data_IF_715879267993
#
_entry.id   IF_715879267993
#
_cell.length_a   1.000
_cell.length_b   1.000
_cell.length_c   1.000
_cell.angle_alpha   90.00
_cell.angle_beta   90.00
_cell.angle_gamma   90.00
#
_symmetry.space_group_name_H-M   'P 1'
#
loop_
_entity.id
_entity.type
_entity.pdbx_description
1 polymer ?
#
# COMPACT_ATOMS: atom_id res chain seq x y z
N UNK A 1 10.26 -17.55 -23.02
CA UNK A 1 9.41 -18.45 -22.29
C UNK A 1 8.89 -17.73 -20.53
N UNK A 2 7.90 -17.34 -20.09
CA UNK A 2 7.80 -16.82 -19.17
C UNK A 2 7.05 -18.20 -18.44
N UNK A 3 7.92 -18.36 -16.79
CA UNK A 3 7.75 -19.23 -15.90
C UNK A 3 6.37 -18.74 -15.58
N UNK A 4 4.99 -19.59 -15.51
CA UNK A 4 4.08 -19.73 -14.93
C UNK A 4 4.21 -20.26 -13.33
N UNK A 5 4.65 -19.62 -12.80
CA UNK A 5 4.89 -19.49 -10.91
C UNK A 5 3.10 -20.33 -10.75
N UNK A 6 2.74 -21.22 -10.33
CA UNK A 6 1.95 -21.62 -9.92
C UNK A 6 1.88 -21.20 -8.21
N UNK A 7 1.17 -20.21 -7.94
CA UNK A 7 1.27 -19.56 -6.62
C UNK A 7 0.53 -20.51 -5.60
N UNK A 8 0.45 -21.17 -4.53
CA UNK A 8 -0.51 -21.79 -3.64
C UNK A 8 -1.60 -21.49 -2.90
N UNK A 9 -0.94 -20.27 -2.52
CA UNK A 9 -2.13 -19.37 -1.70
C UNK A 9 -2.64 -18.59 -2.81
N UNK A 10 -2.27 -18.25 -3.78
CA UNK A 10 -3.48 -18.05 -5.13
C UNK A 10 -3.94 -18.59 -5.83
N UNK A 11 -3.97 -19.93 -6.11
CA UNK A 11 -4.62 -21.32 -6.51
C UNK A 11 -5.72 -21.55 -5.41
N UNK A 12 -5.41 -21.79 -4.30
CA UNK A 12 -6.33 -21.89 -3.23
C UNK A 12 -7.69 -20.85 -2.99
N UNK A 13 -7.70 -20.20 -3.67
CA UNK A 13 -8.79 -18.83 -3.26
C UNK A 13 -10.02 -19.88 -3.82
N UNK A 14 -10.87 -19.31 -3.09
CA UNK A 14 -12.22 -20.11 -3.29
C UNK A 14 -13.35 -18.50 -3.42
N UNK A 15 -12.88 -18.32 -4.60
CA UNK A 15 -14.01 -16.88 -5.51
C UNK A 15 -15.26 -17.23 -5.59
N UNK A 16 -16.32 -17.19 -4.58
CA UNK A 16 -17.51 -17.39 -4.79
C UNK A 16 -18.23 -16.30 -5.80
N UNK A 17 -17.75 -15.00 -5.98
CA UNK A 17 -18.00 -14.09 -6.70
C UNK A 17 -17.42 -13.35 -7.07
N UNK A 18 -16.82 -13.04 -8.26
CA UNK A 18 -16.18 -12.06 -8.63
C UNK A 18 -16.50 -10.61 -8.33
N UNK A 19 -15.61 -10.12 -8.02
CA UNK A 19 -15.65 -8.82 -7.29
C UNK A 19 -14.68 -7.38 -8.10
N UNK A 20 -14.99 -5.97 -8.91
CA UNK A 20 -14.09 -5.53 -8.89
C UNK A 20 -12.31 -5.57 -8.78
N UNK A 21 -12.74 -5.99 -7.44
CA UNK A 21 -10.73 -5.91 -6.91
C UNK A 21 -9.90 -7.14 -7.03
N UNK A 22 -11.22 -7.95 -7.39
CA UNK A 22 -10.76 -9.69 -7.39
C UNK A 22 -9.94 -9.31 -9.39
N UNK A 23 -10.82 -8.82 -10.51
CA UNK A 23 -10.33 -8.34 -11.44
C UNK A 23 -9.10 -7.71 -11.63
N UNK A 24 -8.97 -6.77 -10.39
CA UNK A 24 -8.47 -5.82 -10.71
C UNK A 24 -6.71 -6.40 -10.00
N UNK A 25 -6.66 -7.03 -9.30
CA UNK A 25 -5.74 -8.13 -8.73
C UNK A 25 -5.34 -8.94 -9.33
N UNK A 26 -5.42 -9.39 -9.89
CA UNK A 26 -5.68 -10.26 -11.05
C UNK A 26 -4.60 -9.60 -12.37
N UNK A 27 -5.40 -8.54 -12.65
CA UNK A 27 -4.34 -7.88 -13.10
C UNK A 27 -2.85 -7.44 -12.94
N UNK A 28 -3.16 -6.63 -11.71
CA UNK A 28 -1.80 -6.41 -10.69
C UNK A 28 -0.80 -8.00 -10.36
N UNK A 29 -1.39 -8.94 -10.69
CA UNK A 29 -0.51 -9.78 -10.55
C UNK A 29 0.26 -10.09 -11.70
N UNK A 30 -0.46 -9.80 -13.26
CA UNK A 30 0.24 -10.56 -14.12
C UNK A 30 1.38 -9.07 -14.44
N UNK A 31 1.29 -8.49 -13.91
CA UNK A 31 2.81 -7.36 -13.79
C UNK A 31 4.08 -7.84 -13.15
N UNK A 32 4.00 -8.79 -12.60
CA UNK A 32 5.38 -9.37 -12.36
C UNK A 32 5.37 -10.81 -11.93
N UNK A 33 5.11 -11.95 -12.84
CA UNK A 33 4.30 -13.43 -12.72
C UNK A 33 5.46 -14.02 -11.68
N UNK A 34 6.71 -13.90 -12.04
CA UNK A 34 7.50 -14.31 -10.71
C UNK A 34 7.42 -13.93 -9.25
N UNK A 35 6.86 -12.80 -8.81
CA UNK A 35 6.99 -12.32 -7.76
C UNK A 35 5.18 -11.82 -7.50
N UNK A 36 4.02 -12.96 -7.95
CA UNK A 36 2.39 -12.19 -8.39
C UNK A 36 1.77 -11.86 -6.88
N UNK A 37 2.85 -12.09 -5.83
CA UNK A 37 1.97 -11.56 -4.54
C UNK A 37 2.05 -10.13 -4.66
N UNK A 38 3.60 -9.11 -5.09
CA UNK A 38 4.05 -7.92 -4.78
C UNK A 38 2.99 -6.86 -5.06
N UNK A 39 2.13 -7.31 -6.58
CA UNK A 39 1.18 -6.15 -6.89
C UNK A 39 -0.39 -6.41 -6.34
N UNK A 40 -0.48 -7.18 -6.63
CA UNK A 40 -2.15 -7.88 -6.33
C UNK A 40 -2.52 -8.50 -4.54
N UNK A 41 -3.54 -7.94 -4.02
CA UNK A 41 -3.94 -8.33 -2.80
C UNK A 41 -4.82 -9.26 -2.88
N UNK A 42 -5.43 -9.94 -1.97
CA UNK A 42 -6.49 -10.81 -1.78
C UNK A 42 -7.60 -10.15 -0.86
N UNK A 43 -8.38 -11.27 -0.61
CA UNK A 43 -9.72 -10.85 -0.55
C UNK A 43 -9.70 -12.08 0.71
N UNK A 44 -10.15 -11.91 2.21
CA UNK A 44 -9.86 -12.81 3.39
C UNK A 44 -10.90 -13.59 3.43
N UNK A 45 -12.03 -13.45 2.68
CA UNK A 45 -13.60 -14.25 2.78
C UNK A 45 -12.84 -15.55 1.72
N UNK A 46 -11.79 -15.48 0.97
CA UNK A 46 -11.39 -16.14 0.09
C UNK A 46 -10.20 -17.25 0.25
N UNK A 47 -10.01 -17.21 1.43
CA UNK A 47 -8.91 -17.99 1.54
C UNK A 47 -9.13 -18.71 3.30
N UNK A 48 -8.00 -19.28 3.21
CA UNK A 48 -8.15 -19.62 4.93
C UNK A 48 -6.92 -19.10 5.09
N UNK A 49 -7.42 -18.88 6.67
CA UNK A 49 -6.73 -17.75 7.70
C UNK A 49 -5.38 -18.64 8.17
N UNK A 50 -4.69 -19.57 7.69
CA UNK A 50 -3.34 -20.33 8.13
C UNK A 50 -2.43 -19.43 7.71
N UNK A 51 -1.34 -18.40 8.96
CA UNK A 51 -0.43 -17.74 8.48
C UNK A 51 -0.73 -16.25 8.39
N UNK A 52 -2.10 -16.57 8.65
CA UNK A 52 -2.60 -14.77 8.18
C UNK A 52 -3.00 -13.98 9.63
N UNK A 53 -2.50 -12.94 9.64
CA UNK A 53 -3.03 -12.19 11.13
C UNK A 53 -3.69 -10.91 10.53
N UNK A 54 -4.78 -10.00 11.55
CA UNK A 54 -4.91 -8.74 11.41
C UNK A 54 -4.01 -7.64 11.46
N UNK A 55 -3.30 -6.58 10.37
CA UNK A 55 -2.24 -6.12 10.96
C UNK A 55 -2.80 -5.72 11.73
N UNK A 56 -4.00 -4.83 12.16
CA UNK A 56 -3.99 -4.11 13.58
C UNK A 56 -3.67 -4.66 14.97
N UNK A 57 -3.07 -5.77 15.04
CA UNK A 57 -2.58 -7.02 15.86
C UNK A 57 -1.28 -6.32 16.07
N UNK A 58 -0.63 -5.51 15.37
CA UNK A 58 0.39 -5.20 15.17
C UNK A 58 0.94 -3.88 16.59
N UNK A 59 -0.48 -2.95 16.73
CA UNK A 59 -0.41 -2.12 17.70
C UNK A 59 -0.38 -2.99 19.10
N UNK A 60 -1.30 -4.33 19.16
CA UNK A 60 -2.11 -4.88 20.09
C UNK A 60 -0.84 -5.57 21.08
N UNK A 61 -0.26 -6.40 20.16
CA UNK A 61 0.39 -7.83 20.60
C UNK A 61 2.10 -7.47 20.98
N UNK A 62 3.04 -8.21 20.95
CA UNK A 62 4.37 -7.95 21.02
C UNK A 62 4.90 -8.40 19.22
N UNK A 63 4.07 -8.47 18.14
CA UNK A 63 4.87 -9.01 16.82
C UNK A 63 5.69 -8.20 16.58
N UNK A 64 5.09 -6.92 16.80
CA UNK A 64 6.09 -5.94 15.95
C UNK A 64 7.78 -5.95 16.85
N UNK A 65 7.87 -6.30 18.49
CA UNK A 65 8.78 -6.30 18.97
C UNK A 65 9.67 -7.08 18.61
N UNK A 66 9.09 -8.63 18.07
CA UNK A 66 9.09 -9.70 17.89
C UNK A 66 10.36 -9.80 16.36
N UNK A 67 9.64 -8.98 15.19
CA UNK A 67 9.92 -8.73 14.00
C UNK A 67 11.38 -8.06 14.26
N UNK A 68 11.36 -7.35 14.98
CA UNK A 68 12.26 -6.03 15.52
C UNK A 68 13.58 -6.89 15.86
N UNK A 69 13.37 -7.82 16.97
CA UNK A 69 14.19 -7.89 17.92
C UNK A 69 14.92 -9.09 16.78
N UNK A 70 13.89 -9.84 15.96
CA UNK A 70 14.74 -10.72 15.21
C UNK A 70 16.05 -10.45 13.63
N UNK A 71 14.88 -8.92 13.21
CA UNK A 71 15.56 -8.31 12.15
C UNK A 71 17.12 -7.40 12.53
N UNK A 72 16.60 -7.24 13.70
CA UNK A 72 18.13 -6.67 15.02
C UNK A 72 19.01 -7.58 14.69
N UNK A 73 18.80 -8.63 15.29
CA UNK A 73 19.60 -9.71 15.36
C UNK A 73 20.58 -9.80 14.13
N UNK A 74 20.06 -10.57 13.10
CA UNK A 74 20.56 -10.75 11.60
C UNK A 74 21.08 -9.78 10.69
N UNK A 75 20.53 -8.12 11.18
CA UNK A 75 21.37 -7.60 10.58
C UNK A 75 22.49 -7.15 11.65
N UNK A 76 22.81 -7.34 12.73
CA UNK A 76 23.80 -6.37 13.81
C UNK A 76 23.20 -5.42 13.48
N UNK A 77 22.28 -4.46 13.61
CA UNK A 77 21.62 -3.08 13.36
C UNK A 77 19.89 -2.21 13.38
N UNK A 78 19.77 -2.34 14.92
CA UNK A 78 18.79 -1.78 15.29
C UNK A 78 18.26 -0.17 14.17
N UNK A 79 18.92 0.02 14.55
CA UNK A 79 18.35 0.93 12.69
C UNK A 79 18.01 0.38 11.15
N UNK A 80 19.40 -0.67 10.75
CA UNK A 80 18.63 -0.88 9.63
C UNK A 80 17.25 -1.87 9.49
N UNK A 81 17.21 -2.85 11.15
CA UNK A 81 16.14 -3.19 11.23
C UNK A 81 14.97 -2.27 11.68
N UNK A 82 14.80 -2.24 12.07
CA UNK A 82 13.75 -0.69 12.12
C UNK A 82 13.68 0.15 10.70
N UNK A 83 14.31 0.40 9.80
CA UNK A 83 14.13 0.68 8.47
C UNK A 83 13.55 -0.07 7.56
N UNK A 84 14.08 -1.62 7.43
CA UNK A 84 13.28 -2.59 7.37
C UNK A 84 12.13 -2.69 7.72
N UNK A 85 11.43 -2.90 8.76
CA UNK A 85 10.27 -2.58 9.50
C UNK A 85 9.48 -1.65 9.07
N UNK A 86 10.24 -0.47 9.07
CA UNK A 86 8.87 0.70 8.32
C UNK A 86 8.68 0.66 6.62
N UNK A 87 10.03 0.04 5.53
CA UNK A 87 9.97 -0.04 5.07
C UNK A 87 8.50 -1.86 4.33
N UNK A 88 8.44 -2.09 5.08
CA UNK A 88 7.75 -2.80 5.21
C UNK A 88 6.27 -2.91 5.19
N UNK A 89 5.87 -2.17 6.01
CA UNK A 89 4.92 -1.04 6.48
C UNK A 89 4.48 -0.29 5.59
N UNK A 90 5.40 0.72 4.91
CA UNK A 90 5.11 1.46 4.11
C UNK A 90 4.51 0.71 2.79
N UNK A 91 5.43 -0.48 2.47
CA UNK A 91 4.72 -1.27 1.17
C UNK A 91 3.02 -1.66 1.76
N UNK A 92 2.95 -2.67 2.86
CA UNK A 92 1.69 -3.42 3.12
C UNK A 92 0.93 -2.26 3.19
N UNK A 93 0.93 -0.92 3.39
CA UNK A 93 -0.21 -0.40 3.39
C UNK A 93 -0.36 0.81 2.47
N UNK A 94 0.69 1.54 2.16
CA UNK A 94 0.48 2.45 0.71
C UNK A 94 0.90 1.83 -0.66
N UNK A 95 2.24 1.35 -1.05
CA UNK A 95 2.85 0.73 -1.69
C UNK A 95 2.12 -0.13 -2.25
N UNK A 96 0.84 -1.19 -1.98
CA UNK A 96 0.46 -1.91 -2.15
C UNK A 96 -0.83 -1.22 -2.94
N UNK A 97 -2.00 0.01 -3.03
CA UNK A 97 -2.97 0.47 -3.38
C UNK A 97 -2.58 1.60 -4.62
N UNK A 98 -1.12 2.07 -4.46
CA UNK A 98 -0.34 3.00 -5.46
C UNK A 98 -0.73 2.02 -7.00
N UNK A 99 -0.32 0.66 -7.65
CA UNK A 99 -0.01 0.49 -8.36
C UNK A 99 -1.35 0.55 -8.88
N UNK A 100 -2.64 -0.01 -8.04
CA UNK A 100 -4.24 -0.10 -8.26
C UNK A 100 -4.69 1.44 -9.15
N UNK A 101 -3.96 2.95 -7.59
CA UNK A 101 -4.19 4.12 -8.45
C UNK A 101 -3.28 4.19 -9.57
N UNK A 102 -2.18 4.14 -9.85
CA UNK A 102 -1.48 4.73 -11.32
C UNK A 102 -2.14 3.84 -12.51
N UNK A 103 -2.81 3.04 -12.20
CA UNK A 103 -3.11 2.01 -13.25
C UNK A 103 -4.35 2.40 -13.60
N UNK A 104 -5.41 2.21 -12.67
CA UNK A 104 -6.67 1.84 -13.20
C UNK A 104 -7.58 3.37 -12.73
N UNK A 105 -6.77 4.36 -12.28
CA UNK A 105 -8.00 5.04 -11.14
C UNK A 105 -8.31 4.89 -9.61
N UNK A 106 -8.13 3.36 -9.50
CA UNK A 106 -9.00 2.65 -8.29
C UNK A 106 -8.42 2.56 -6.83
N UNK A 107 -8.69 2.33 -5.88
CA UNK A 107 -8.19 2.09 -4.86
C UNK A 107 -8.88 1.84 -3.63
N UNK A 108 -8.52 0.09 -3.17
CA UNK A 108 -9.27 -0.28 -1.63
C UNK A 108 -8.84 0.42 -0.71
N UNK A 109 -9.25 0.08 0.04
CA UNK A 109 -9.31 0.51 1.92
C UNK A 109 -7.78 0.44 2.21
N UNK A 110 -7.08 1.22 2.30
CA UNK A 110 -5.49 1.27 3.43
C UNK A 110 -5.48 1.23 4.59
N UNK A 111 -6.95 1.16 5.69
CA UNK A 111 -7.17 1.25 6.95
C UNK A 111 -6.59 0.31 7.56
N UNK A 112 -6.18 0.52 8.81
CA UNK A 112 -5.69 -0.98 9.54
C UNK A 112 -6.52 -1.69 9.36
N UNK A 113 -7.56 -1.53 9.95
CA UNK A 113 -8.78 -2.33 10.01
C UNK A 113 -8.90 -3.20 9.05
N UNK A 114 -9.21 -2.92 7.81
CA UNK A 114 -9.29 -3.61 6.69
C UNK A 114 -8.09 -4.28 6.25
N UNK A 115 -6.37 -4.38 6.81
CA UNK A 115 -5.65 -5.08 6.42
C UNK A 115 -5.22 -6.14 7.13
N UNK A 116 -5.08 -7.25 6.21
CA UNK A 116 -4.29 -8.57 6.81
C UNK A 116 -3.08 -8.79 6.59
N UNK A 117 -1.98 -9.71 6.95
CA UNK A 117 -1.08 -10.00 6.62
C UNK A 117 -0.73 -11.71 6.58
N UNK A 118 -0.21 -11.90 5.42
CA UNK A 118 0.26 -13.35 5.29
C UNK A 118 1.72 -13.41 5.57
N UNK A 119 2.22 -14.02 6.59
CA UNK A 119 3.65 -14.74 6.76
C UNK A 119 4.17 -15.66 5.74
N UNK A 120 5.33 -15.68 5.73
CA UNK A 120 6.12 -17.42 5.23
C UNK A 120 6.35 -17.85 5.99
N UNK A 121 7.38 -18.83 5.41
CA UNK A 121 8.14 -19.92 6.97
C UNK A 121 9.46 -19.08 7.07
N UNK A 122 9.68 -18.05 6.81
CA UNK A 122 10.72 -17.57 7.59
C UNK A 122 9.66 -16.43 8.28
N UNK A 123 8.33 -15.97 8.24
CA UNK A 123 7.85 -15.24 9.44
C UNK A 123 8.26 -13.58 8.42
N UNK A 124 8.44 -13.37 7.28
CA UNK A 124 8.52 -12.32 6.72
C UNK A 124 6.98 -11.77 6.19
N UNK A 125 6.65 -10.75 6.08
CA UNK A 125 5.07 -10.35 5.28
C UNK A 125 5.67 -10.54 3.85
N UNK A 126 5.42 -10.97 3.37
CA UNK A 126 4.85 -11.80 1.99
C UNK A 126 3.54 -11.49 1.10
N UNK A 127 2.67 -11.38 1.73
CA UNK A 127 1.49 -10.99 0.84
C UNK A 127 0.72 -9.80 1.73
N UNK A 128 -0.47 -9.48 1.43
CA UNK A 128 -1.62 -8.34 1.81
C UNK A 128 -3.20 -8.74 1.22
N UNK A 129 -3.74 -8.88 2.43
CA UNK A 129 -4.92 -9.23 2.19
C UNK A 129 -6.27 -8.38 2.91
N UNK A 130 -7.48 -8.44 2.14
CA UNK A 130 -8.27 -6.78 2.91
C UNK A 130 -9.99 -8.03 3.15
N UNK A 131 -10.21 -7.52 4.26
CA UNK A 131 -11.87 -7.63 4.92
C UNK A 131 -12.63 -7.38 3.54
N UNK A 132 -12.77 -5.77 3.58
CA UNK A 132 -13.69 -4.94 2.80
C UNK A 132 -13.01 -4.89 1.85
N UNK A 133 -13.58 -6.18 0.34
CA UNK A 133 -13.38 -5.24 -0.92
C UNK A 133 -13.36 -4.54 -2.10
N UNK A 134 -14.55 -3.06 -1.04
CA UNK A 134 -15.03 -2.54 -1.93
C UNK A 134 -14.15 -0.96 -2.60
N UNK A 135 -13.70 -1.40 -3.37
CA UNK A 135 -13.04 -0.55 -4.28
C UNK A 135 -13.49 1.29 -4.73
N UNK A 136 -13.06 2.33 -4.73
CA UNK A 136 -13.30 3.51 -4.81
C UNK A 136 -12.44 3.63 -5.85
N UNK A 137 -13.10 4.33 -7.18
CA UNK A 137 -13.00 4.65 -8.86
C UNK A 137 -13.23 6.22 -8.91
N UNK A 138 -11.92 6.59 -9.56
CA UNK A 138 -12.51 7.68 -10.86
C UNK A 138 -13.95 7.64 -11.48
N UNK A 139 -14.59 8.47 -11.75
CA UNK A 139 -15.90 8.75 -12.54
C UNK A 139 -15.84 8.29 -13.76
N UNK A 140 -14.96 8.03 -14.27
CA UNK A 140 -14.62 7.66 -15.91
C UNK A 140 -14.29 5.84 -16.21
N UNK A 141 -13.91 5.50 -14.73
CA UNK A 141 -13.92 4.33 -14.27
C UNK A 141 -14.89 3.56 -15.69
N UNK A 142 -14.42 2.55 -16.48
CA UNK A 142 -15.50 1.70 -17.14
C UNK A 142 -16.51 0.84 -16.76
N UNK A 143 -15.90 0.60 -15.50
CA UNK A 143 -17.64 0.00 -14.34
C UNK A 143 -18.50 0.93 -15.00
N UNK A 144 -18.59 2.08 -14.71
CA UNK A 144 -19.97 2.82 -14.12
C UNK A 144 -20.02 3.14 -16.00
N UNK A 145 -19.27 3.18 -17.05
CA UNK A 145 -20.03 3.79 -18.45
C UNK A 145 -21.31 2.85 -18.89
N UNK A 146 -21.26 1.46 -19.09
CA UNK A 146 -22.30 0.62 -19.50
C UNK A 146 -23.48 0.67 -18.32
N UNK A 147 -23.73 1.14 -17.32
CA UNK A 147 -24.31 1.11 -16.20
C UNK A 147 -25.04 2.53 -15.84
N UNK A 148 -24.76 3.75 -16.59
CA UNK A 148 -25.57 5.09 -16.11
C UNK A 148 -26.37 4.61 -17.19
N UNK A 149 -26.10 4.20 -18.59
CA UNK A 149 -27.19 4.11 -19.35
C UNK A 149 -27.70 3.37 -19.14
N UNK A 150 -28.07 2.59 -18.08
CA UNK A 150 -29.38 1.95 -17.70
C UNK A 150 -30.10 2.53 -16.36
N UNK A 151 -29.91 4.04 -15.96
CA UNK A 151 -30.78 4.10 -15.33
C UNK A 151 -30.65 3.57 -13.62
N UNK A 152 -29.44 3.10 -13.39
CA UNK A 152 -28.88 2.30 -11.92
C UNK A 152 -28.20 3.44 -11.13
N UNK A 153 -29.24 3.51 -10.08
CA UNK A 153 -28.50 5.00 -9.03
C UNK A 153 -27.36 4.65 -8.28
N UNK A 154 -26.42 5.26 -7.81
CA UNK A 154 -25.47 4.92 -6.80
C UNK A 154 -25.63 4.24 -5.81
N UNK A 155 -26.11 3.71 -5.43
CA UNK A 155 -26.49 2.74 -4.21
C UNK A 155 -26.16 0.86 -4.53
N UNK A 156 -26.29 0.79 -6.17
CA UNK A 156 -26.72 -0.22 -6.41
C UNK A 156 -24.64 -0.86 -6.70
N UNK A 157 -23.96 0.00 -6.97
CA UNK A 157 -22.66 -0.06 -7.11
C UNK A 157 -21.75 -0.36 -5.95
N UNK A 158 -22.21 -0.33 -4.72
CA UNK A 158 -22.06 -0.63 -3.19
C UNK A 158 -22.12 -1.86 -3.17
N UNK A 159 -23.26 -2.12 -3.61
CA UNK A 159 -23.77 -4.39 -3.51
C UNK A 159 -22.91 -4.71 -4.70
N UNK A 160 -21.83 -3.98 -5.64
CA UNK A 160 -21.13 -4.71 -6.48
C UNK A 160 -19.68 -4.44 -6.08
N UNK A 161 -19.25 -4.07 -5.16
CA UNK A 161 -18.25 -3.79 -4.38
C UNK A 161 -16.75 -2.33 -4.74
N UNK A 162 -17.63 -1.41 -5.60
CA UNK A 162 -17.13 -0.54 -6.00
C UNK A 162 -18.19 1.03 -5.79
N UNK A 163 -17.27 2.11 -5.43
CA UNK A 163 -18.08 2.99 -5.44
C UNK A 163 -16.77 4.19 -6.37
N UNK A 164 -18.16 5.17 -7.09
CA UNK A 164 -17.15 5.98 -7.60
C UNK A 164 -16.90 7.39 -6.71
N UNK A 165 -15.87 8.20 -6.78
CA UNK A 165 -15.49 9.24 -6.21
C UNK A 165 -15.45 10.29 -6.80
N UNK A 166 -15.97 12.33 -7.02
CA UNK A 166 -16.12 12.78 -7.48
C UNK A 166 -14.88 13.40 -8.83
N UNK A 167 -13.94 12.99 -7.84
CA UNK A 167 -12.79 13.48 -8.49
C UNK A 167 -11.06 12.37 -8.10
N UNK A 168 -10.09 12.94 -8.93
CA UNK A 168 -8.80 12.17 -8.71
C UNK A 168 -8.41 13.06 -7.29
N UNK A 169 -8.27 14.39 -6.92
CA UNK A 169 -8.65 15.20 -5.63
C UNK A 169 -8.56 14.09 -4.67
N UNK A 170 -10.11 13.58 -4.68
CA UNK A 170 -11.23 13.70 -3.97
C UNK A 170 -10.77 11.54 -3.47
N UNK A 171 -10.34 10.68 -4.62
CA UNK A 171 -9.33 9.71 -4.49
C UNK A 171 -7.70 9.60 -3.33
N UNK A 172 -7.37 10.89 -4.29
CA UNK A 172 -6.05 10.57 -3.79
C UNK A 172 -5.92 11.42 -2.27
N UNK A 173 -6.63 12.11 -1.81
CA UNK A 173 -6.61 12.74 -0.53
C UNK A 173 -7.12 11.64 0.27
N UNK A 174 -8.15 11.13 0.13
CA UNK A 174 -8.65 9.67 0.48
C UNK A 174 -7.95 8.62 0.86
N UNK A 175 -7.06 8.25 -0.31
CA UNK A 175 -5.75 7.24 0.23
C UNK A 175 -4.95 7.30 1.02
N UNK A 176 -4.05 8.57 0.72
CA UNK A 176 -3.67 9.72 1.74
C UNK A 176 -4.30 9.92 3.12
N UNK A 177 -5.43 9.79 3.19
CA UNK A 177 -5.69 10.09 4.83
C UNK A 177 -6.06 8.58 5.36
N UNK A 178 -6.57 7.58 4.55
CA UNK A 178 -6.38 5.92 5.37
C UNK A 178 -5.15 5.45 5.27
N UNK A 179 -4.24 5.50 4.87
CA UNK A 179 -2.87 4.99 4.91
C UNK A 179 -1.72 6.15 5.86
N UNK A 180 -1.95 7.21 6.27
CA UNK A 180 -1.94 8.29 7.45
C UNK A 180 -2.54 7.64 8.55
N UNK A 181 -3.90 7.38 9.22
CA UNK A 181 -4.46 6.85 10.20
C UNK A 181 -4.02 5.32 9.84
N UNK A 182 -3.43 4.71 9.13
CA UNK A 182 -3.07 3.36 9.43
C UNK A 182 -1.50 3.46 9.70
N UNK A 183 -0.70 4.04 8.95
CA UNK A 183 1.00 4.37 8.70
C UNK A 183 1.24 5.09 10.33
N UNK A 184 0.80 5.95 10.79
CA UNK A 184 1.03 6.88 12.28
C UNK A 184 1.16 5.94 12.82
N UNK A 185 0.11 5.06 14.11
CA UNK A 185 -0.03 4.30 14.76
C UNK A 185 1.17 3.20 14.61
N UNK A 186 1.58 2.64 13.25
CA UNK A 186 2.42 1.56 12.90
C UNK A 186 4.11 2.37 13.82
N UNK A 187 4.12 3.22 12.92
CA UNK A 187 5.48 4.41 13.27
C UNK A 187 5.92 4.83 14.30
N UNK A 188 4.90 4.81 15.39
CA UNK A 188 4.66 5.23 16.75
C UNK A 188 5.20 4.04 17.47
N UNK A 189 4.50 2.95 16.99
CA UNK A 189 4.80 1.42 17.60
C UNK A 189 6.40 1.36 16.67
N UNK A 190 6.77 1.23 16.12
CA UNK A 190 8.33 0.98 15.69
C UNK A 190 9.28 1.74 16.65
N UNK A 191 8.87 3.47 16.18
CA UNK A 191 9.69 3.95 17.01
C UNK A 191 10.05 3.30 18.67
N UNK A 192 8.96 3.20 19.80
CA UNK A 192 8.63 2.48 20.66
C UNK A 192 9.51 1.29 20.76
N UNK A 193 9.49 0.17 20.15
CA UNK A 193 9.91 -0.93 20.01
C UNK A 193 11.81 -1.11 19.64
N UNK A 194 11.81 0.19 18.92
CA UNK A 194 13.42 -0.01 18.64
C UNK A 194 14.01 1.69 19.37
N UNK A 195 13.42 2.01 20.26
CA UNK A 195 14.14 3.01 21.45
C UNK A 195 14.52 4.10 20.33
N UNK A 196 13.84 4.48 19.50
CA UNK A 196 13.97 5.16 18.30
C UNK A 196 14.95 5.30 17.33
N UNK A 197 15.50 4.28 16.92
CA UNK A 197 16.64 3.87 16.14
C UNK A 197 16.47 4.64 15.09
N UNK A 198 15.62 4.73 14.43
CA UNK A 198 15.00 6.16 13.32
C UNK A 198 13.81 7.15 13.72
N UNK A 199 14.24 7.57 13.56
CA UNK A 199 12.77 8.73 13.68
C UNK A 199 11.72 8.85 12.72
N UNK A 200 10.31 8.84 13.75
CA UNK A 200 9.06 8.77 12.35
C UNK A 200 9.03 9.53 11.34
N UNK A 201 9.92 10.93 11.23
CA UNK A 201 9.98 11.53 9.96
C UNK A 201 10.60 10.86 8.80
N UNK A 202 11.66 10.18 9.38
CA UNK A 202 12.77 9.13 8.35
C UNK A 202 11.87 8.14 7.89
N UNK A 203 10.13 7.44 8.57
CA UNK A 203 9.81 6.40 8.46
C UNK A 203 8.89 7.36 7.44
N UNK A 204 8.24 8.57 7.23
CA UNK A 204 7.48 8.88 6.44
C UNK A 204 8.43 9.59 5.12
N UNK A 205 9.67 9.65 4.90
CA UNK A 205 10.48 9.66 3.94
C UNK A 205 10.29 8.36 3.49
N UNK A 206 10.88 7.10 3.39
CA UNK A 206 10.48 6.06 3.19
C UNK A 206 9.22 6.10 2.73
N UNK A 207 8.06 5.96 3.21
CA UNK A 207 6.39 6.15 2.15
C UNK A 207 6.59 6.77 1.41
N UNK A 208 7.46 8.16 1.04
CA UNK A 208 7.14 8.65 -0.06
C UNK A 208 8.47 8.79 -1.00
N UNK A 209 9.66 7.59 -0.95
CA UNK A 209 10.08 7.04 -1.65
C UNK A 209 9.56 5.94 -2.41
N UNK A 210 8.58 5.32 -1.38
CA UNK A 210 8.23 4.23 -1.63
C UNK A 210 6.54 4.33 -3.07
N UNK A 211 6.61 5.23 -2.86
CA UNK A 211 4.94 6.39 -3.80
C UNK A 211 6.04 6.55 -4.48
N UNK A 212 7.02 7.02 -4.94
CA UNK A 212 7.94 7.59 -5.90
C UNK A 212 8.41 6.01 -6.95
N UNK A 213 8.87 5.16 -6.33
CA UNK A 213 9.51 3.82 -6.46
C UNK A 213 8.33 2.95 -7.92
N UNK A 214 7.29 2.91 -7.10
CA UNK A 214 6.39 2.20 -7.39
C UNK A 214 5.42 3.26 -8.56
N UNK A 215 5.43 4.27 -8.54
CA UNK A 215 5.19 5.26 -9.96
C UNK A 215 5.64 5.42 -10.80
N UNK A 216 7.04 5.17 -10.50
CA UNK A 216 8.15 5.05 -11.70
C UNK A 216 8.13 3.39 -12.01
N UNK A 217 7.99 2.47 -11.21
CA UNK A 217 8.06 0.98 -11.60
C UNK A 217 7.26 0.51 -12.47
N UNK A 218 5.88 0.21 -12.24
CA UNK A 218 4.42 -0.19 -12.34
C UNK A 218 4.31 0.63 -13.83
N UNK A 219 4.60 1.35 -14.38
CA UNK A 219 4.35 2.31 -15.63
C UNK A 219 4.66 1.43 -16.42
N UNK A 220 6.24 0.89 -16.11
CA UNK A 220 6.98 0.45 -17.32
C UNK A 220 6.95 -1.19 -17.32
N UNK A 221 6.38 -1.77 -16.50
CA UNK A 221 5.93 -3.39 -16.43
C UNK A 221 4.68 -3.45 -17.08
N UNK A 222 3.56 -2.05 -17.15
CA UNK A 222 2.63 -2.45 -17.46
C UNK A 222 2.47 -1.78 -18.79
N UNK A 223 3.61 -1.26 -19.44
CA UNK A 223 3.74 -0.37 -20.45
C UNK A 223 2.41 0.81 -20.77
N UNK A 224 2.35 1.56 -19.80
CA UNK A 224 1.31 2.41 -19.50
C UNK A 224 1.68 3.63 -19.78
N UNK A 225 0.86 4.44 -19.30
CA UNK A 225 1.62 6.08 -19.26
C UNK A 225 2.16 6.70 -17.95
N UNK A 226 3.27 7.19 -18.26
CA UNK A 226 4.32 7.50 -16.78
C UNK A 226 3.44 8.83 -16.62
N UNK A 227 3.01 9.64 -17.55
CA UNK A 227 2.90 10.94 -17.21
C UNK A 227 1.44 10.64 -16.41
N UNK A 228 0.71 10.19 -16.55
CA UNK A 228 -0.64 10.06 -15.80
C UNK A 228 -0.05 9.26 -14.49
N UNK A 229 0.38 8.18 -14.36
CA UNK A 229 0.86 7.66 -13.02
C UNK A 229 1.66 8.60 -11.89
N UNK A 230 2.86 9.34 -12.87
CA UNK A 230 3.26 10.63 -12.09
C UNK A 230 2.50 11.07 -11.16
N UNK A 231 1.82 12.08 -12.13
CA UNK A 231 0.63 12.82 -11.49
C UNK A 231 -0.51 12.52 -10.57
N UNK A 232 -0.84 11.14 -10.86
CA UNK A 232 -1.84 10.64 -9.25
C UNK A 232 -0.65 10.42 -8.44
N UNK A 233 0.26 9.46 -8.27
CA UNK A 233 1.73 9.69 -6.98
C UNK A 233 1.77 10.69 -6.80
N UNK A 234 2.01 11.87 -7.64
CA UNK A 234 2.51 13.61 -6.62
C UNK A 234 1.36 13.67 -6.07
N UNK A 235 -0.14 13.36 -6.43
CA UNK A 235 -1.14 14.14 -6.11
C UNK A 235 -1.63 13.09 -4.68
N UNK A 236 -0.77 12.21 -4.21
CA UNK A 236 -0.89 11.49 -2.96
C UNK A 236 0.02 12.27 -2.18
N UNK A 237 1.38 12.20 -2.69
CA UNK A 237 2.22 13.15 -1.92
C UNK A 237 1.90 14.26 -1.33
N UNK A 238 1.29 15.15 -2.53
CA UNK A 238 0.92 16.42 -1.97
C UNK A 238 0.01 16.51 -0.84
N UNK A 239 -1.05 15.54 -0.87
CA UNK A 239 -2.24 15.37 -0.05
C UNK A 239 -1.74 14.77 1.26
N UNK A 240 -0.83 14.50 1.60
CA UNK A 240 0.05 13.72 2.87
C UNK A 240 1.00 15.01 2.91
N UNK A 241 1.96 15.46 1.97
CA UNK A 241 2.38 16.71 2.71
C UNK A 241 0.95 17.94 3.32
N UNK A 242 0.47 18.24 2.81
CA UNK A 242 -1.26 18.70 2.99
C UNK A 242 -1.84 18.38 4.69
N UNK A 243 -1.06 17.36 4.88
CA UNK A 243 -1.46 16.87 6.44
C UNK A 243 -0.04 17.05 7.43
N UNK A 244 1.05 17.35 6.51
CA UNK A 244 1.94 17.67 7.47
C UNK A 244 3.07 16.52 7.38
N UNK A 245 2.91 15.47 6.66
CA UNK A 245 3.31 15.09 7.36
C UNK A 245 5.38 15.15 6.36
N UNK A 246 6.55 14.57 6.47
CA UNK A 246 7.20 15.18 5.70
C UNK A 246 7.85 13.66 4.83
N UNK A 247 6.93 13.43 3.49
CA UNK A 247 6.81 12.81 2.57
C UNK A 247 7.67 12.93 1.69
N UNK A 248 9.15 14.06 1.79
CA UNK A 248 9.46 14.45 0.74
C UNK A 248 10.88 14.52 1.48
N UNK A 249 11.77 14.24 0.87
CA UNK A 249 13.22 14.10 1.70
C UNK A 249 13.59 16.22 1.66
N UNK A 250 14.00 16.20 2.67
CA UNK A 250 14.57 17.58 3.18
C UNK A 250 15.83 17.91 2.37
N UNK A 251 15.49 18.63 1.22
CA UNK A 251 16.67 19.38 0.20
C UNK A 251 17.41 20.51 1.00
N UNK A 252 17.12 20.66 2.15
CA UNK A 252 16.86 22.20 2.73
C UNK A 252 17.19 22.01 3.89
N UNK A 253 18.35 21.74 4.79
CA UNK A 253 18.89 22.17 5.79
C UNK A 253 19.96 22.43 6.33
N UNK A 254 20.94 21.31 5.65
CA UNK A 254 22.57 21.35 5.59
C UNK A 254 22.91 22.22 5.02
N UNK A 255 22.49 23.30 3.75
CA UNK A 255 22.91 24.28 2.45
C UNK A 255 22.74 25.65 3.54
N UNK A 256 21.92 25.65 4.47
CA UNK A 256 22.14 26.84 5.50
C UNK A 256 22.77 26.45 6.73
N UNK A 257 23.10 25.59 7.01
CA UNK A 257 24.46 25.56 8.31
C UNK A 257 25.06 25.47 7.83
N UNK A 258 25.74 24.94 6.52
CA UNK A 258 27.20 25.64 6.09
C UNK A 258 27.69 26.98 6.16
N UNK A 259 26.54 27.88 5.44
CA UNK A 259 26.64 29.38 5.20
C UNK A 259 26.46 30.10 6.29
N UNK A 260 25.48 29.33 7.52
CA UNK A 260 25.92 30.26 8.94
C UNK A 260 27.36 30.07 9.58
N UNK A 261 28.41 29.35 9.33
CA UNK A 261 29.54 28.72 9.74
C UNK A 261 30.48 29.38 8.94
N UNK A 262 30.46 29.71 8.23
CA UNK A 262 31.64 30.83 6.93
C UNK A 262 31.35 31.98 6.63
N UNK A 263 30.55 32.82 7.69
CA UNK A 263 30.34 34.19 8.37
C UNK A 263 30.55 34.36 9.56
#
# INVERSE_FOLDING_TARGET
MTVVVDDPLIAGMAIARTLPLHESSMRLRQLYPECPRVYGVAVMSDLSRRRWWPLQEALTTDRLAEMFSLGALEMDSPAAAAQQLATTMAHVVIGRVIPLLVLEGRAWDAGLENLWVHVDSEGAIDWVGVVDPTVRALPDDPFFQGRRSRGVGAGHFVRDGIVGLPSEAALTTWIAHRSHRALGPLFAKIAEVSDGAISQAAMWHIVGAAVVGVATHVPLLARSSEATSMRRAQAVLDALVGFGLPVRGSRAREGREREALLN
#
